data_IF_757403626178
#
_entry.id   IF_757403626178
#
_cell.length_a   1.000
_cell.length_b   1.000
_cell.length_c   1.000
_cell.angle_alpha   90.00
_cell.angle_beta   90.00
_cell.angle_gamma   90.00
#
_symmetry.space_group_name_H-M   'P 1'
#
loop_
_entity.id
_entity.type
_entity.pdbx_description
1 polymer ?
#
# COMPACT_ATOMS: atom_id res chain seq x y z
N UNK A 1 -34.04 30.71 0.51
CA UNK A 1 -33.37 29.32 0.93
C UNK A 1 -33.78 28.02 1.39
N UNK A 2 -33.50 27.80 1.11
CA UNK A 2 -34.23 26.51 1.27
C UNK A 2 -32.89 25.20 1.65
N UNK A 3 -32.42 25.05 2.71
CA UNK A 3 -31.65 24.11 3.06
C UNK A 3 -31.60 22.54 2.64
N UNK A 4 -30.70 21.63 2.29
CA UNK A 4 -31.07 20.48 1.53
C UNK A 4 -31.73 19.19 2.83
N UNK A 5 -32.33 18.64 2.15
CA UNK A 5 -32.87 17.50 2.62
C UNK A 5 -32.01 16.62 3.51
N UNK A 6 -32.12 16.29 4.88
CA UNK A 6 -31.38 15.75 5.53
C UNK A 6 -31.56 14.73 5.56
N UNK A 7 -31.09 13.78 4.53
CA UNK A 7 -31.55 12.39 4.42
C UNK A 7 -31.06 11.35 6.19
N UNK A 8 -32.46 11.37 6.66
CA UNK A 8 -32.31 10.70 7.45
C UNK A 8 -31.65 9.14 7.27
N UNK A 9 -30.45 8.75 7.96
CA UNK A 9 -29.84 7.81 8.11
C UNK A 9 -30.72 6.34 8.56
N UNK A 10 -30.67 5.17 8.07
CA UNK A 10 -31.44 4.16 8.64
C UNK A 10 -30.20 4.15 8.91
N UNK A 11 -30.35 3.27 10.40
CA UNK A 11 -29.59 2.19 11.07
C UNK A 11 -30.02 1.29 10.47
N UNK A 12 -29.12 0.72 9.57
CA UNK A 12 -28.60 -0.93 9.27
C UNK A 12 -28.33 -1.37 10.26
N UNK A 13 -29.16 -2.18 10.91
CA UNK A 13 -29.33 -3.46 11.73
C UNK A 13 -28.54 -4.78 10.62
N UNK A 14 -27.54 -4.74 11.11
CA UNK A 14 -26.91 -6.24 10.15
C UNK A 14 -27.18 -7.47 10.95
N UNK A 15 -28.77 -7.93 10.29
CA UNK A 15 -29.30 -9.11 10.50
C UNK A 15 -28.84 -10.88 10.54
N UNK A 16 -27.57 -10.56 9.34
CA UNK A 16 -27.01 -11.22 9.12
C UNK A 16 -25.96 -11.62 10.08
N UNK A 17 -25.99 -11.56 10.67
CA UNK A 17 -25.15 -12.54 11.89
C UNK A 17 -24.99 -13.87 11.64
N UNK A 18 -23.76 -14.30 10.67
CA UNK A 18 -23.96 -15.94 10.96
C UNK A 18 -23.75 -16.35 11.93
N UNK A 19 -24.54 -16.96 12.70
CA UNK A 19 -24.24 -17.69 13.96
C UNK A 19 -22.77 -18.42 14.55
N UNK A 20 -22.14 -17.67 15.11
CA UNK A 20 -21.04 -17.67 15.41
C UNK A 20 -21.47 -19.28 15.71
N UNK A 21 -20.04 -20.11 15.18
CA UNK A 21 -20.28 -21.68 15.56
C UNK A 21 -20.06 -21.56 17.40
N UNK A 22 -20.93 -22.63 17.95
CA UNK A 22 -20.42 -22.91 19.40
C UNK A 22 -19.30 -23.10 19.47
N UNK A 23 -18.49 -21.35 20.96
CA UNK A 23 -17.25 -21.31 21.29
C UNK A 23 -16.61 -22.25 21.58
N UNK A 24 -16.96 -23.42 21.22
CA UNK A 24 -15.90 -24.11 21.72
C UNK A 24 -15.02 -24.60 20.63
N UNK A 25 -14.54 -24.36 19.95
CA UNK A 25 -14.02 -23.93 17.93
C UNK A 25 -13.42 -22.52 17.90
N UNK A 26 -12.98 -22.06 19.27
CA UNK A 26 -12.72 -20.73 18.69
C UNK A 26 -11.11 -20.66 19.40
N UNK A 27 -10.13 -20.44 18.55
CA UNK A 27 -8.49 -20.44 18.78
C UNK A 27 -8.26 -18.92 19.30
N UNK A 28 -7.95 -18.84 20.40
CA UNK A 28 -7.60 -17.67 20.80
C UNK A 28 -6.23 -17.04 19.83
N UNK A 29 -6.00 -16.13 19.49
CA UNK A 29 -5.41 -15.83 18.79
C UNK A 29 -4.93 -14.43 19.16
N UNK A 30 -3.27 -14.46 19.77
CA UNK A 30 -3.11 -13.47 20.28
C UNK A 30 -3.13 -11.97 19.72
N UNK A 31 -3.63 -10.72 20.00
CA UNK A 31 -3.49 -9.56 19.37
C UNK A 31 -2.01 -9.25 18.48
N UNK A 32 -2.19 -9.96 17.28
CA UNK A 32 -0.79 -9.77 16.51
C UNK A 32 -0.57 -8.40 15.73
N UNK A 33 -1.71 -7.17 15.68
CA UNK A 33 -1.69 -6.49 15.20
C UNK A 33 -0.55 -5.76 15.67
N UNK A 34 0.08 -4.75 15.59
CA UNK A 34 1.07 -3.58 15.49
C UNK A 34 0.29 -2.51 15.61
N UNK A 35 0.75 -1.95 17.34
CA UNK A 35 0.11 -0.59 17.59
C UNK A 35 -0.37 0.57 16.48
N UNK A 36 -1.05 1.65 16.24
CA UNK A 36 -1.54 2.23 15.33
C UNK A 36 0.11 3.41 15.18
N UNK A 37 0.98 3.53 16.15
CA UNK A 37 2.42 4.29 15.92
C UNK A 37 3.14 3.14 15.27
N UNK A 38 3.22 1.83 15.71
CA UNK A 38 4.25 1.00 14.67
C UNK A 38 3.34 0.55 12.89
N UNK A 39 2.01 0.96 12.87
CA UNK A 39 1.68 1.20 11.84
C UNK A 39 1.78 2.26 11.04
N UNK A 40 2.79 3.19 11.12
CA UNK A 40 3.18 4.39 10.43
C UNK A 40 4.43 3.66 9.76
N UNK A 41 4.13 3.28 8.54
CA UNK A 41 5.25 3.02 7.84
C UNK A 41 6.16 3.69 8.01
N UNK A 42 7.79 2.96 8.67
CA UNK A 42 8.93 4.12 8.38
C UNK A 42 8.81 4.59 7.00
N UNK A 43 8.90 5.45 6.51
CA UNK A 43 9.41 5.98 5.06
C UNK A 43 10.88 5.18 5.45
N UNK A 44 11.29 4.14 3.93
CA UNK A 44 12.76 3.76 4.40
C UNK A 44 13.33 5.89 4.18
N UNK A 45 14.56 5.65 4.74
CA UNK A 45 15.52 6.88 4.87
C UNK A 45 15.91 7.22 3.35
N UNK A 46 15.13 8.00 2.79
CA UNK A 46 15.34 8.22 0.94
C UNK A 46 16.09 9.53 1.34
N UNK A 47 17.62 9.45 0.20
CA UNK A 47 18.24 10.39 -0.02
C UNK A 47 17.92 11.34 -1.24
N UNK A 48 17.99 12.40 -1.18
CA UNK A 48 17.37 12.83 -2.90
C UNK A 48 18.68 13.42 -3.89
N UNK A 49 19.38 12.86 -4.90
CA UNK A 49 19.95 12.95 -5.55
C UNK A 49 19.58 13.09 -6.88
N UNK A 50 20.48 14.11 -7.75
CA UNK A 50 20.13 14.32 -9.43
C UNK A 50 21.34 13.04 -9.81
N UNK A 51 20.28 12.57 -11.02
CA UNK A 51 21.30 11.58 -12.13
C UNK A 51 20.78 11.89 -13.30
N UNK A 52 22.09 11.72 -13.91
CA UNK A 52 21.91 11.48 -15.81
C UNK A 52 21.89 10.34 -16.07
N UNK A 53 20.10 10.57 -16.53
CA UNK A 53 20.11 9.11 -17.51
C UNK A 53 19.67 9.21 -18.86
N UNK A 54 19.79 8.32 -19.96
CA UNK A 54 19.70 8.06 -20.84
C UNK A 54 18.67 8.33 -21.50
N UNK A 55 17.86 9.41 -22.63
CA UNK A 55 16.39 9.81 -23.27
C UNK A 55 16.15 8.00 -23.02
N UNK A 56 16.73 7.55 -23.69
CA UNK A 56 15.29 6.43 -23.94
C UNK A 56 15.25 5.14 -22.81
N UNK A 57 16.49 5.49 -21.95
CA UNK A 57 16.24 4.66 -20.92
C UNK A 57 14.39 5.49 -19.78
N UNK A 58 14.60 6.69 -19.87
CA UNK A 58 13.82 7.54 -19.27
C UNK A 58 12.60 6.89 -20.21
N UNK A 59 12.24 7.52 -21.44
CA UNK A 59 10.83 6.97 -22.69
C UNK A 59 10.39 5.23 -21.93
N UNK A 60 11.29 4.68 -22.10
CA UNK A 60 10.72 3.21 -21.69
C UNK A 60 9.78 3.44 -20.54
N UNK A 61 10.61 3.40 -19.61
CA UNK A 61 9.78 3.95 -17.80
C UNK A 61 8.78 4.22 -18.12
N UNK A 62 8.37 5.76 -18.70
CA UNK A 62 7.51 6.33 -19.19
C UNK A 62 6.17 5.67 -19.56
N UNK A 63 6.39 4.97 -20.69
CA UNK A 63 6.18 4.05 -21.22
C UNK A 63 5.78 3.08 -20.41
N UNK A 64 6.29 2.27 -19.61
CA UNK A 64 5.59 1.40 -18.87
C UNK A 64 4.49 2.06 -17.44
N UNK A 65 5.28 3.09 -17.65
CA UNK A 65 4.06 3.99 -16.09
C UNK A 65 2.58 4.27 -16.43
N UNK A 66 2.45 4.56 -17.74
CA UNK A 66 1.42 4.82 -18.72
C UNK A 66 0.49 3.64 -18.32
N UNK A 67 1.14 2.25 -19.07
CA UNK A 67 0.36 1.63 -19.27
C UNK A 67 0.01 0.40 -17.93
N UNK A 68 0.61 1.28 -16.62
CA UNK A 68 0.15 0.15 -15.58
C UNK A 68 -0.69 1.43 -14.34
N UNK A 69 -0.47 2.72 -14.81
CA UNK A 69 -0.84 3.78 -13.87
C UNK A 69 -0.43 3.85 -12.90
N UNK A 70 1.26 3.75 -13.03
CA UNK A 70 2.10 3.88 -11.75
C UNK A 70 3.01 5.58 -12.25
N UNK A 71 4.63 5.41 -11.47
CA UNK A 71 5.07 6.84 -11.29
C UNK A 71 6.37 5.68 -12.05
N UNK A 72 6.83 6.30 -12.86
CA UNK A 72 8.53 5.98 -13.84
C UNK A 72 9.30 6.15 -12.62
N UNK A 73 9.31 6.98 -11.56
CA UNK A 73 10.18 7.28 -10.61
C UNK A 73 10.47 5.91 -9.71
N UNK A 74 9.26 5.74 -9.13
CA UNK A 74 8.88 4.53 -8.09
C UNK A 74 9.61 3.10 -9.37
N UNK A 75 9.37 2.97 -10.59
CA UNK A 75 9.67 1.60 -11.29
C UNK A 75 11.56 1.81 -10.98
N UNK A 76 11.89 3.10 -11.83
CA UNK A 76 13.56 3.27 -11.45
C UNK A 76 14.19 3.05 -10.47
N UNK A 77 13.13 3.14 -8.63
CA UNK A 77 13.86 3.38 -7.62
C UNK A 77 13.86 1.56 -7.11
N UNK A 78 12.70 1.19 -7.49
CA UNK A 78 12.59 -0.28 -7.60
C UNK A 78 13.87 -1.29 -7.98
N UNK A 79 13.96 -1.08 -9.23
CA UNK A 79 14.70 -1.69 -10.12
C UNK A 79 16.19 -1.49 -9.70
N UNK A 80 16.18 -0.07 -9.17
CA UNK A 80 18.16 0.29 -8.30
C UNK A 80 17.80 -1.03 -6.70
N UNK A 81 16.77 -0.65 -6.22
CA UNK A 81 17.02 -1.38 -4.76
C UNK A 81 17.10 -2.96 -5.04
N UNK A 82 16.31 -3.54 -6.20
CA UNK A 82 16.36 -4.73 -6.70
C UNK A 82 17.95 -5.25 -7.49
N UNK A 83 18.94 -4.37 -7.85
CA UNK A 83 19.86 -4.93 -8.45
C UNK A 83 21.15 -4.64 -7.24
N UNK A 84 20.57 -3.82 -6.30
CA UNK A 84 21.05 -3.76 -5.10
C UNK A 84 21.82 -5.06 -4.26
N UNK A 85 19.95 -5.08 -4.15
CA UNK A 85 19.55 -6.32 -2.58
C UNK A 85 20.49 -7.64 -4.06
N UNK A 86 20.45 -7.91 -4.97
CA UNK A 86 21.24 -9.54 -5.59
C UNK A 86 22.89 -9.04 -5.56
N UNK A 87 23.39 -7.64 -5.51
CA UNK A 87 24.25 -8.00 -5.48
C UNK A 87 25.32 -8.40 -4.15
N UNK A 88 24.64 -7.47 -2.98
CA UNK A 88 24.73 -7.69 -1.55
C UNK A 88 24.49 -9.41 -1.19
N UNK A 89 23.28 -10.26 -1.78
CA UNK A 89 23.39 -11.62 -1.61
C UNK A 89 24.45 -12.34 -2.32
N UNK A 90 24.98 -12.25 -3.20
CA UNK A 90 25.65 -12.27 -3.83
C UNK A 90 27.81 -12.07 -3.18
N UNK A 91 27.68 -11.41 -2.52
CA UNK A 91 29.08 -11.14 -2.26
C UNK A 91 29.30 -11.78 -0.65
#
# INVERSE_FOLDING_TARGET
MQEPNKQNWEIVTYTDNPELPDVEDVEIVVDFLPSPEELQFLEPETEKITIQLDKATVEYFRQQARNRGGSYQRMIRTLLKEYVAHQQEAA
#
